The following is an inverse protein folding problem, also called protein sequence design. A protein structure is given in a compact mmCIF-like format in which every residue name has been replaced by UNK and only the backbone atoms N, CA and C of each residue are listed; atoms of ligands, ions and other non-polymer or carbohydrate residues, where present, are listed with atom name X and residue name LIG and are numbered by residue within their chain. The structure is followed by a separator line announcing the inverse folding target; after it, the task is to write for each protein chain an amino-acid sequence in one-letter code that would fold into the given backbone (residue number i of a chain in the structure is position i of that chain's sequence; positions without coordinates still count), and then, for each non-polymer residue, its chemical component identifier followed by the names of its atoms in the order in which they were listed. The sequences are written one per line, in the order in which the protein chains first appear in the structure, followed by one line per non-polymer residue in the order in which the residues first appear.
data_IF_428481104072
#
_entry.id   IF_428481104072
#
_cell.length_a   1.000
_cell.length_b   1.000
_cell.length_c   1.000
_cell.angle_alpha   90.00
_cell.angle_beta   90.00
_cell.angle_gamma   90.00
#
_symmetry.space_group_name_H-M   'P 1'
#
loop_
_entity.id
_entity.type
_entity.pdbx_description
1 polymer ?
#
# COMPACT_ATOMS: atom_id res chain seq x y z
N UNK A 1 -7.67 -73.51 -55.94
CA UNK A 1 -8.68 -74.24 -55.26
C UNK A 1 -8.75 -74.03 -54.25
N UNK A 2 -9.58 -73.41 -53.68
CA UNK A 2 -10.39 -73.21 -52.15
C UNK A 2 -9.76 -71.71 -51.73
N UNK A 3 -10.17 -70.45 -51.43
CA UNK A 3 -11.59 -70.10 -50.87
C UNK A 3 -11.40 -69.81 -49.40
N UNK A 4 -11.85 -68.92 -48.80
CA UNK A 4 -12.90 -68.30 -47.69
C UNK A 4 -11.64 -67.56 -46.84
N UNK A 5 -11.88 -66.37 -46.58
CA UNK A 5 -12.72 -65.34 -46.25
C UNK A 5 -13.64 -65.26 -44.48
N UNK A 6 -13.33 -63.91 -44.54
CA UNK A 6 -14.11 -63.48 -43.38
C UNK A 6 -13.80 -63.94 -41.80
N UNK A 7 -13.70 -63.32 -40.73
CA UNK A 7 -14.50 -62.14 -40.10
C UNK A 7 -14.01 -62.03 -38.72
N UNK A 8 -14.16 -60.56 -38.57
CA UNK A 8 -14.44 -60.01 -37.00
C UNK A 8 -12.57 -59.98 -35.84
N UNK A 9 -12.55 -58.91 -35.46
CA UNK A 9 -13.57 -58.01 -34.78
C UNK A 9 -12.32 -56.71 -34.42
N UNK A 10 -12.75 -55.30 -34.38
CA UNK A 10 -12.96 -54.46 -33.47
C UNK A 10 -11.90 -54.16 -32.82
N UNK A 11 -10.78 -53.33 -33.19
CA UNK A 11 -10.20 -52.29 -31.78
C UNK A 11 -9.92 -51.42 -32.47
N UNK A 12 -10.76 -49.85 -33.19
CA UNK A 12 -10.24 -48.75 -32.88
C UNK A 12 -10.31 -48.19 -31.47
N UNK A 13 -9.58 -47.11 -30.48
CA UNK A 13 -8.73 -45.92 -31.36
C UNK A 13 -7.43 -45.92 -30.01
N UNK A 14 -6.53 -45.27 -30.96
CA UNK A 14 -5.11 -44.86 -29.69
C UNK A 14 -3.87 -44.37 -30.41
N UNK A 15 -4.33 -42.80 -31.32
CA UNK A 15 -3.29 -41.86 -31.24
C UNK A 15 -4.17 -40.35 -31.70
N UNK A 16 -5.32 -40.21 -30.43
CA UNK A 16 -5.34 -38.67 -30.27
C UNK A 16 -5.00 -38.60 -28.62
N UNK A 17 -3.71 -38.48 -28.64
CA UNK A 17 -3.30 -38.12 -27.38
C UNK A 17 -2.96 -36.32 -27.60
N UNK A 18 -4.48 -35.85 -27.10
CA UNK A 18 -4.33 -33.91 -27.16
C UNK A 18 -3.49 -33.28 -26.03
N UNK A 19 -2.49 -33.09 -26.88
CA UNK A 19 -1.13 -31.63 -26.39
C UNK A 19 -2.08 -30.90 -26.01
N UNK A 20 -2.75 -31.28 -24.65
CA UNK A 20 -2.90 -30.19 -23.44
C UNK A 20 -1.79 -29.51 -23.10
N UNK A 21 -1.03 -29.13 -23.88
CA UNK A 21 -0.04 -27.92 -23.03
C UNK A 21 -0.99 -26.76 -22.05
N UNK A 22 -1.21 -27.43 -21.22
CA UNK A 22 -1.64 -26.33 -19.76
C UNK A 22 -0.01 -25.06 -19.79
N UNK A 23 -0.49 -24.46 -20.55
CA UNK A 23 0.48 -23.07 -20.09
C UNK A 23 0.03 -22.85 -18.60
N UNK A 24 1.44 -23.12 -18.30
CA UNK A 24 1.52 -22.87 -16.74
C UNK A 24 1.26 -21.19 -16.96
N UNK A 25 0.27 -20.72 -16.19
CA UNK A 25 0.19 -19.43 -16.13
C UNK A 25 0.96 -18.77 -14.94
N UNK A 26 2.46 -18.42 -15.77
CA UNK A 26 3.13 -18.18 -15.18
C UNK A 26 2.46 -17.08 -13.77
N UNK A 27 2.70 -17.51 -12.70
CA UNK A 27 1.83 -16.50 -11.46
C UNK A 27 2.42 -15.28 -11.82
N UNK A 28 1.65 -14.12 -11.64
CA UNK A 28 1.97 -12.90 -11.62
C UNK A 28 3.29 -12.48 -10.65
N UNK A 29 4.56 -12.32 -11.65
CA UNK A 29 5.55 -12.09 -10.92
C UNK A 29 5.07 -10.92 -10.04
N UNK A 30 5.66 -11.14 -9.04
CA UNK A 30 4.52 -10.36 -7.41
C UNK A 30 5.78 -8.85 -7.61
N UNK A 31 5.31 -8.45 -8.84
CA UNK A 31 5.36 -6.79 -8.74
C UNK A 31 4.31 -6.24 -7.32
N UNK A 32 4.99 -5.70 -6.58
CA UNK A 32 4.47 -5.30 -5.39
C UNK A 32 4.15 -3.72 -6.06
N UNK A 33 3.22 -3.33 -6.59
CA UNK A 33 2.65 -2.65 -6.99
C UNK A 33 2.84 -1.20 -5.79
N UNK A 34 3.70 -0.27 -5.72
CA UNK A 34 3.68 0.64 -4.61
C UNK A 34 3.23 2.04 -4.93
N UNK A 35 1.96 1.91 -3.78
CA UNK A 35 0.93 2.63 -4.05
C UNK A 35 1.77 4.21 -3.84
N UNK A 36 1.40 5.09 -4.74
CA UNK A 36 2.18 6.37 -4.57
C UNK A 36 1.28 7.17 -3.79
N UNK A 37 2.01 7.64 -2.91
CA UNK A 37 1.31 8.97 -1.80
C UNK A 37 1.81 10.18 -2.04
N UNK A 38 0.83 10.75 -2.05
CA UNK A 38 0.54 12.19 -2.33
C UNK A 38 0.53 13.29 -1.39
N UNK A 39 1.18 14.43 -1.20
CA UNK A 39 0.65 15.27 -0.15
C UNK A 39 -1.00 15.70 -0.31
N UNK A 40 -1.03 16.22 -1.39
CA UNK A 40 -2.45 16.68 -1.43
C UNK A 40 -3.35 15.62 -1.03
N UNK A 41 -3.55 14.40 -1.76
CA UNK A 41 -4.38 13.13 -1.24
C UNK A 41 -4.23 12.44 -0.05
N UNK A 42 -3.37 12.27 0.49
CA UNK A 42 -2.69 11.21 1.70
C UNK A 42 -2.51 12.39 3.01
N UNK A 43 -1.59 13.05 2.81
CA UNK A 43 -0.99 13.79 3.99
C UNK A 43 -1.66 15.23 4.58
N UNK A 44 -2.22 16.23 3.50
CA UNK A 44 -2.95 16.86 4.24
C UNK A 44 -4.29 16.80 4.66
N UNK A 45 -4.70 15.85 4.22
CA UNK A 45 -6.36 15.50 5.00
C UNK A 45 -5.70 14.86 6.22
N UNK A 46 -4.52 14.23 6.24
CA UNK A 46 -4.06 13.58 8.01
C UNK A 46 -3.42 14.60 8.91
N UNK A 47 -2.94 15.68 8.34
CA UNK A 47 -2.27 16.87 9.11
C UNK A 47 -3.84 17.12 9.61
N UNK A 48 -4.33 17.61 8.59
CA UNK A 48 -6.11 18.84 9.02
C UNK A 48 -6.48 18.17 10.08
N UNK A 49 -6.73 16.88 10.22
CA UNK A 49 -7.81 15.90 11.27
C UNK A 49 -6.94 15.66 12.64
N UNK A 50 -5.55 15.20 12.06
CA UNK A 50 -4.90 15.02 13.88
C UNK A 50 -4.04 16.18 14.16
N UNK A 51 -3.50 16.95 13.74
CA UNK A 51 -2.43 17.78 14.08
C UNK A 51 -3.11 19.57 14.27
N UNK A 52 -4.73 20.00 14.04
CA UNK A 52 -5.61 20.88 14.28
C UNK A 52 -5.50 20.62 15.66
N UNK A 53 -6.12 21.82 16.62
CA UNK A 53 -5.94 23.33 16.14
C UNK A 53 -4.54 23.69 16.45
N UNK A 54 -3.52 23.07 16.62
CA UNK A 54 -2.22 23.72 17.62
C UNK A 54 -1.34 24.18 16.39
N UNK A 55 -0.94 23.68 15.43
CA UNK A 55 -0.04 23.19 14.45
C UNK A 55 -1.06 23.72 12.87
N UNK A 56 -2.41 24.59 13.03
CA UNK A 56 -3.37 25.21 11.51
C UNK A 56 -3.38 27.02 12.18
N UNK A 57 -2.83 27.37 11.51
CA UNK A 57 -3.18 28.86 11.72
C UNK A 57 -4.60 29.42 11.34
N UNK A 58 -5.42 30.22 11.21
CA UNK A 58 -4.35 30.82 12.51
C UNK A 58 -4.75 30.19 14.11
N UNK A 59 -5.48 29.66 14.59
CA UNK A 59 -5.69 29.13 15.84
C UNK A 59 -4.39 28.45 16.63
N UNK A 60 -3.74 27.92 15.77
CA UNK A 60 -2.27 27.29 15.76
C UNK A 60 -1.13 28.48 16.75
N UNK A 61 -0.75 27.78 17.64
CA UNK A 61 0.62 28.70 17.71
C UNK A 61 1.98 27.86 18.42
N UNK A 62 2.04 27.00 17.49
CA UNK A 62 3.10 25.95 16.86
C UNK A 62 3.57 26.05 15.35
N UNK A 63 4.51 25.27 15.37
CA UNK A 63 5.07 25.19 13.64
C UNK A 63 3.83 25.01 12.92
N UNK A 64 3.61 25.72 11.86
CA UNK A 64 2.30 25.98 11.18
C UNK A 64 2.77 24.58 10.19
N UNK A 65 1.73 23.54 10.14
CA UNK A 65 1.38 22.46 9.01
C UNK A 65 0.82 22.63 8.02
N UNK A 66 0.24 23.54 6.79
CA UNK A 66 -0.68 24.43 6.71
C UNK A 66 -0.87 24.57 4.92
N UNK A 67 1.13 24.13 4.99
CA UNK A 67 1.32 23.61 3.46
C UNK A 67 2.30 22.65 3.13
N UNK A 68 2.37 22.15 1.70
CA UNK A 68 3.28 21.20 1.51
C UNK A 68 4.70 21.32 1.94
N UNK A 69 5.44 22.67 1.77
CA UNK A 69 6.51 22.77 2.27
C UNK A 69 6.67 23.02 3.35
N UNK A 70 5.78 23.30 4.58
CA UNK A 70 6.24 23.14 6.11
C UNK A 70 6.26 21.59 6.63
N UNK A 71 5.29 21.20 5.73
CA UNK A 71 5.32 19.20 6.52
C UNK A 71 6.55 18.98 5.70
N UNK A 72 6.68 19.15 4.57
CA UNK A 72 7.65 18.45 3.74
C UNK A 72 9.32 18.57 4.54
N UNK A 73 9.30 19.99 5.50
CA UNK A 73 10.85 20.46 5.52
C UNK A 73 10.53 19.99 7.33
N UNK A 74 9.46 19.27 7.88
CA UNK A 74 9.43 18.77 9.30
C UNK A 74 9.02 17.44 9.20
N UNK A 75 8.66 17.02 8.33
CA UNK A 75 8.65 15.36 8.46
C UNK A 75 9.40 14.22 8.90
N UNK A 76 10.18 14.99 9.25
CA UNK A 76 11.40 13.94 9.98
C UNK A 76 10.93 13.81 11.62
N UNK A 77 10.65 15.12 11.87
CA UNK A 77 10.51 15.45 13.17
C UNK A 77 8.82 15.46 13.56
N UNK A 78 7.74 15.53 12.88
CA UNK A 78 6.82 14.68 12.58
C UNK A 78 6.58 13.42 13.27
N UNK A 79 7.32 12.29 12.26
CA UNK A 79 7.57 11.20 12.38
C UNK A 79 7.86 10.72 13.82
N UNK A 80 9.23 11.56 13.85
CA UNK A 80 9.65 11.42 15.48
C UNK A 80 9.01 11.27 16.56
N UNK A 81 7.54 12.22 16.67
CA UNK A 81 6.81 12.82 17.74
C UNK A 81 5.70 11.91 17.95
N UNK A 82 4.96 11.42 16.79
CA UNK A 82 3.83 10.32 16.53
C UNK A 82 4.44 9.27 17.04
N UNK A 83 5.68 8.66 16.66
CA UNK A 83 6.29 7.25 17.08
C UNK A 83 6.19 7.32 18.22
N UNK A 84 6.52 7.97 19.38
CA UNK A 84 7.13 8.14 20.81
C UNK A 84 6.00 7.32 21.54
N UNK A 85 6.47 7.07 22.71
CA UNK A 85 5.54 6.66 23.59
C UNK A 85 4.51 7.39 24.18
N UNK A 86 3.06 6.94 24.41
CA UNK A 86 2.24 7.82 24.86
C UNK A 86 1.97 8.26 26.07
N UNK A 87 2.94 7.38 27.21
CA UNK A 87 3.50 8.53 28.02
C UNK A 87 4.76 9.71 27.86
N UNK A 88 5.21 9.84 26.84
CA UNK A 88 6.12 10.34 27.08
C UNK A 88 5.35 12.03 26.64
N UNK A 89 5.77 12.98 27.43
CA UNK A 89 5.39 14.30 27.28
C UNK A 89 5.61 14.96 26.05
N UNK A 90 6.47 14.54 24.77
CA UNK A 90 6.87 15.25 23.34
C UNK A 90 5.30 14.26 22.40
N UNK A 91 5.12 13.51 22.74
CA UNK A 91 4.07 12.60 22.26
C UNK A 91 3.07 13.57 21.73
N UNK A 92 2.74 13.37 19.87
CA UNK A 92 1.90 14.37 19.79
C UNK A 92 0.95 13.25 18.90
N UNK A 93 -0.16 13.54 18.62
CA UNK A 93 -0.89 14.75 19.43
C UNK A 93 -1.22 14.24 20.63
N UNK A 94 -1.01 15.55 21.70
CA UNK A 94 -1.26 15.28 22.87
C UNK A 94 -2.21 14.80 23.10
N UNK A 95 -1.89 13.50 24.16
CA UNK A 95 -2.91 11.80 24.55
C UNK A 95 -4.64 13.06 24.98
N UNK A 96 -4.45 13.94 25.70
CA UNK A 96 -5.65 14.49 26.25
C UNK A 96 -6.43 15.91 25.20
N UNK A 97 -5.76 15.80 23.93
CA UNK A 97 -6.48 16.69 22.70
C UNK A 97 -6.75 15.70 21.81
N UNK A 98 -6.06 14.68 21.15
CA UNK A 98 -6.65 14.00 19.89
C UNK A 98 -6.22 12.72 20.16
N UNK A 99 -6.53 11.36 19.75
CA UNK A 99 -6.26 10.25 19.50
C UNK A 99 -4.59 10.05 18.71
N UNK A 100 -4.03 9.01 19.45
CA UNK A 100 -2.50 8.71 18.58
C UNK A 100 -2.86 8.69 17.04
N UNK A 101 -2.15 8.42 16.34
CA UNK A 101 -2.17 8.16 14.64
C UNK A 101 -1.82 6.22 15.18
N UNK A 102 -2.71 5.86 13.59
CA UNK A 102 -2.70 4.22 13.78
C UNK A 102 -1.84 4.14 13.25
N UNK A 103 -0.83 2.85 13.12
CA UNK A 103 -0.04 2.49 12.72
C UNK A 103 -0.37 2.92 10.81
N UNK A 104 -0.97 2.55 10.39
CA UNK A 104 -0.96 3.06 9.33
C UNK A 104 -1.33 3.98 8.64
N UNK A 105 -1.72 5.07 9.49
CA UNK A 105 -1.65 6.63 9.25
C UNK A 105 0.11 7.37 9.45
N UNK A 106 0.73 6.63 10.44
CA UNK A 106 2.10 6.62 10.86
C UNK A 106 2.93 5.78 9.39
N UNK A 107 2.79 4.74 9.23
CA UNK A 107 3.08 4.19 7.60
C UNK A 107 2.65 5.07 6.40
N UNK A 108 1.81 5.89 5.98
CA UNK A 108 1.66 7.05 5.00
C UNK A 108 2.76 7.94 5.45
N UNK A 109 2.57 8.71 6.48
CA UNK A 109 3.75 9.54 6.51
C UNK A 109 5.32 8.96 6.44
N UNK A 110 5.52 7.31 6.77
CA UNK A 110 6.63 7.52 6.58
C UNK A 110 6.99 6.62 4.91
N UNK A 111 6.06 6.57 4.37
CA UNK A 111 6.03 5.83 3.09
C UNK A 111 6.38 7.36 2.15
N UNK A 112 5.68 8.25 2.29
CA UNK A 112 5.15 9.72 1.93
C UNK A 112 6.94 10.32 2.38
N UNK A 113 7.09 10.38 3.02
CA UNK A 113 9.10 10.76 3.52
C UNK A 113 10.12 9.66 2.45
N UNK A 114 9.50 8.05 2.22
CA UNK A 114 10.67 7.46 1.53
C UNK A 114 10.52 7.56 0.15
N UNK A 115 9.21 7.76 -0.39
CA UNK A 115 9.02 8.38 -1.78
C UNK A 115 9.63 9.88 -2.34
N UNK A 116 10.49 10.60 -1.35
CA UNK A 116 10.45 11.63 -1.63
C UNK A 116 9.95 12.80 -1.97
N UNK A 117 8.60 12.41 -0.67
CA UNK A 117 7.58 13.81 -0.53
C UNK A 117 7.25 14.36 -1.43
N UNK A 118 6.69 13.29 -2.46
CA UNK A 118 5.81 14.22 -4.04
C UNK A 118 4.30 14.52 -3.40
N UNK A 119 4.19 15.70 -4.05
CA UNK A 119 2.63 16.90 -4.07
C UNK A 119 1.77 16.56 -4.16
#
# INVERSE_FOLDING_TARGET
MKRKIQLMALMLPFSLLLINCSSTRKGNSGYVDIKKISYTSDIKPLIENSCTPCHIPPQGKKEAFDSYEHVKENIGAIISRVKLPQDDRKFMPPVNKKPALTDAQVAVLTEWQQQNMPE
#
